data_IF_577713778983
#
_entry.id   IF_577713778983
#
_cell.length_a   1.000
_cell.length_b   1.000
_cell.length_c   1.000
_cell.angle_alpha   90.00
_cell.angle_beta   90.00
_cell.angle_gamma   90.00
#
_symmetry.space_group_name_H-M   'P 1'
#
loop_
_entity.id
_entity.type
_entity.pdbx_description
1 polymer ?
#
# COMPACT_ATOMS: atom_id res chain seq x y z
N UNK A 1 12.96 -5.19 33.81
CA UNK A 1 13.64 -4.35 32.96
C UNK A 1 12.79 -4.21 31.83
N UNK A 2 12.59 -3.14 30.96
CA UNK A 2 12.25 -2.51 30.26
C UNK A 2 12.18 -3.57 29.08
N UNK A 3 11.04 -4.44 28.35
CA UNK A 3 11.32 -5.25 26.89
C UNK A 3 12.31 -4.10 25.89
N UNK A 4 12.84 -5.19 25.83
CA UNK A 4 14.10 -4.97 25.07
C UNK A 4 13.42 -4.32 23.36
N UNK A 5 12.82 -5.20 22.95
CA UNK A 5 11.62 -5.20 22.13
C UNK A 5 10.17 -4.97 22.00
N UNK A 6 9.41 -4.11 20.73
CA UNK A 6 7.81 -3.42 21.56
C UNK A 6 7.42 -4.43 21.06
N UNK A 7 5.96 -4.25 21.46
CA UNK A 7 4.82 -4.82 21.38
C UNK A 7 3.86 -4.15 20.05
N UNK A 8 4.36 -5.39 19.16
CA UNK A 8 3.60 -4.73 17.82
C UNK A 8 1.79 -5.00 17.30
N UNK A 9 0.87 -4.29 17.09
CA UNK A 9 -0.35 -4.74 16.88
C UNK A 9 -0.41 -4.61 15.10
N UNK A 10 -0.56 -5.41 14.63
CA UNK A 10 -0.93 -5.68 13.33
C UNK A 10 -2.50 -5.94 12.86
N UNK A 11 -2.87 -4.48 12.50
CA UNK A 11 -4.39 -5.01 11.88
C UNK A 11 -4.96 -4.98 10.54
N UNK A 12 -5.12 -5.91 10.03
CA UNK A 12 -5.82 -6.32 8.53
C UNK A 12 -4.35 -7.16 7.67
N UNK A 13 -3.66 -8.37 8.50
CA UNK A 13 -2.75 -9.01 8.60
C UNK A 13 -3.37 -10.27 7.18
N UNK A 14 -4.44 -10.12 7.23
CA UNK A 14 -4.60 -11.35 5.73
C UNK A 14 -5.17 -10.32 3.93
N UNK A 15 -4.30 -8.89 4.49
CA UNK A 15 -4.46 -8.19 3.32
C UNK A 15 -2.90 -8.41 2.64
N UNK A 16 -2.74 -7.86 1.45
CA UNK A 16 -1.49 -7.79 0.83
C UNK A 16 -0.33 -7.73 1.47
N UNK A 17 -0.42 -6.25 1.79
CA UNK A 17 0.83 -5.66 2.83
C UNK A 17 0.67 -6.26 3.92
N UNK A 18 -0.43 -6.45 4.88
CA UNK A 18 -0.56 -7.25 5.83
C UNK A 18 0.57 -8.56 6.24
N UNK A 19 0.01 -9.35 5.17
CA UNK A 19 0.67 -10.85 5.03
C UNK A 19 1.90 -10.87 5.34
N UNK A 20 2.75 -9.72 4.43
CA UNK A 20 4.20 -9.31 3.92
C UNK A 20 4.83 -8.99 5.33
N UNK A 21 3.54 -7.84 6.45
CA UNK A 21 3.98 -7.14 7.86
C UNK A 21 4.41 -8.73 7.95
N UNK A 22 3.76 -9.89 8.40
CA UNK A 22 3.73 -10.81 9.47
C UNK A 22 5.18 -11.46 9.25
N UNK A 23 5.76 -11.33 8.32
CA UNK A 23 6.93 -11.69 8.18
C UNK A 23 7.81 -10.61 9.00
N UNK A 24 7.89 -9.82 7.97
CA UNK A 24 9.13 -8.46 8.15
C UNK A 24 9.22 -7.92 9.59
N UNK A 25 7.86 -8.40 10.32
CA UNK A 25 7.91 -7.35 11.43
C UNK A 25 7.97 -8.79 12.74
N UNK A 26 8.15 -10.01 12.62
CA UNK A 26 8.70 -11.16 13.61
C UNK A 26 9.77 -10.71 14.03
N UNK A 27 10.64 -9.76 13.14
CA UNK A 27 12.53 -9.72 13.90
C UNK A 27 11.92 -8.50 14.43
N UNK A 28 11.57 -7.43 14.27
CA UNK A 28 11.60 -6.15 14.74
C UNK A 28 11.03 -6.14 16.22
N UNK A 29 9.66 -6.78 17.01
CA UNK A 29 8.95 -6.91 18.21
C UNK A 29 7.78 -8.15 18.39
N UNK A 30 7.64 -8.34 19.45
CA UNK A 30 6.10 -8.97 19.54
C UNK A 30 5.08 -9.17 18.93
N UNK A 31 4.85 -9.61 17.96
CA UNK A 31 3.67 -9.03 17.00
C UNK A 31 2.53 -10.03 17.35
N UNK A 32 1.11 -8.98 17.49
CA UNK A 32 -0.11 -9.52 17.76
C UNK A 32 -0.68 -9.07 16.13
N UNK A 33 -0.67 -10.00 15.65
CA UNK A 33 -1.43 -10.06 13.90
C UNK A 33 -2.89 -10.22 14.40
N UNK A 34 -3.86 -9.18 13.96
CA UNK A 34 -5.31 -9.11 13.48
C UNK A 34 -6.03 -8.95 12.32
N UNK A 35 -6.83 -9.54 11.73
CA UNK A 35 -8.01 -9.79 10.96
C UNK A 35 -9.11 -9.65 11.20
N UNK A 36 -9.95 -9.22 10.06
CA UNK A 36 -11.29 -9.13 9.93
C UNK A 36 -11.85 -9.93 10.89
N UNK A 37 -11.71 -11.35 10.38
CA UNK A 37 -12.69 -11.80 11.73
C UNK A 37 -12.67 -11.83 13.12
N UNK A 38 -11.43 -10.89 13.21
CA UNK A 38 -11.10 -11.33 15.10
C UNK A 38 -11.11 -9.92 15.64
N UNK A 39 -11.31 -8.77 14.52
CA UNK A 39 -11.48 -7.35 14.68
C UNK A 39 -11.95 -6.77 13.82
N UNK A 40 -13.49 -5.91 13.67
CA UNK A 40 -13.64 -5.27 12.76
C UNK A 40 -13.28 -4.22 12.93
N UNK A 41 -12.73 -3.16 12.23
CA UNK A 41 -11.89 -2.15 12.80
C UNK A 41 -13.25 -1.29 12.80
N UNK A 42 -14.19 -0.99 12.27
CA UNK A 42 -15.52 -0.18 12.32
C UNK A 42 -16.28 0.09 13.16
N UNK A 43 -15.97 -1.23 14.03
CA UNK A 43 -16.45 -0.99 15.51
C UNK A 43 -15.16 -0.30 16.49
N UNK A 44 -15.68 1.40 16.06
CA UNK A 44 -14.63 1.98 16.88
C UNK A 44 -14.67 1.43 18.52
N UNK A 45 -16.01 1.34 19.33
CA UNK A 45 -15.14 0.74 20.62
C UNK A 45 -14.68 -1.01 20.92
N UNK A 46 -15.05 -1.61 19.88
CA UNK A 46 -14.61 -2.55 19.92
C UNK A 46 -12.40 -2.19 19.89
N UNK A 47 -12.49 -1.54 18.51
CA UNK A 47 -11.08 -1.13 18.28
C UNK A 47 -10.54 -0.33 18.97
N UNK A 48 -10.78 0.61 20.03
CA UNK A 48 -10.24 1.30 21.57
C UNK A 48 -10.13 0.02 22.09
N UNK A 49 -10.88 -0.59 22.77
CA UNK A 49 -10.58 -0.98 23.84
C UNK A 49 -9.81 -2.55 23.66
N UNK A 50 -9.83 -3.25 22.80
CA UNK A 50 -8.97 -3.81 22.06
C UNK A 50 -7.03 -3.62 22.13
N UNK A 51 -6.87 -2.34 21.45
CA UNK A 51 -5.81 -1.43 21.65
C UNK A 51 -5.50 -1.20 23.08
N UNK A 52 -6.26 -1.05 24.06
CA UNK A 52 -5.99 -0.62 24.93
C UNK A 52 -5.49 -2.03 25.98
N UNK A 53 -6.25 -2.79 25.57
CA UNK A 53 -6.09 -4.64 26.59
C UNK A 53 -4.44 -4.94 25.77
N UNK A 54 -4.50 -4.71 24.55
CA UNK A 54 -3.37 -5.01 24.00
C UNK A 54 -1.64 -4.10 24.62
N UNK A 55 -2.06 -2.98 24.84
CA UNK A 55 -1.46 -2.17 25.40
C UNK A 55 0.24 -2.01 24.65
N UNK A 56 -0.30 -2.04 22.86
CA UNK A 56 1.18 -1.43 22.16
C UNK A 56 1.65 -0.74 22.00
N UNK A 57 3.43 -1.23 22.11
CA UNK A 57 4.14 0.12 21.77
C UNK A 57 4.62 0.59 20.27
N UNK A 58 3.58 0.02 19.65
CA UNK A 58 3.30 0.26 18.02
C UNK A 58 2.13 -0.53 17.39
N UNK A 59 1.49 0.37 16.55
CA UNK A 59 0.20 -0.28 15.62
C UNK A 59 0.64 0.29 14.12
N UNK A 60 0.25 -1.10 13.43
CA UNK A 60 0.45 -0.90 11.72
C UNK A 60 -1.02 -1.21 11.52
N UNK A 61 -1.20 -0.22 10.83
CA UNK A 61 -2.62 -0.09 10.30
C UNK A 61 -2.47 -0.86 9.32
N UNK A 62 -2.72 -1.82 7.98
CA UNK A 62 -2.72 -2.24 6.62
C UNK A 62 -4.10 -2.68 6.28
N UNK A 63 -4.91 -1.96 7.33
CA UNK A 63 -6.93 -2.35 6.44
C UNK A 63 -7.14 -1.12 5.58
N UNK A 64 -7.49 -1.65 4.46
CA UNK A 64 -7.68 -0.28 3.89
C UNK A 64 -9.34 -0.78 3.06
N UNK A 65 -10.18 0.27 2.55
CA UNK A 65 -11.26 -0.49 1.60
C UNK A 65 -10.08 0.04 0.13
N UNK A 66 -10.01 -0.77 -0.63
CA UNK A 66 -9.18 -0.54 -1.39
C UNK A 66 -10.16 -0.70 -3.01
N UNK A 67 -11.55 -1.21 -2.78
CA UNK A 67 -12.29 -0.72 -4.20
C UNK A 67 -12.47 -0.03 -4.66
N UNK A 68 -11.93 0.82 -5.40
CA UNK A 68 -11.72 2.21 -6.13
C UNK A 68 -12.84 2.62 -6.36
N UNK A 69 -13.38 1.56 -7.76
CA UNK A 69 -14.77 1.72 -8.42
C UNK A 69 -15.80 1.77 -7.15
N UNK A 70 -16.50 1.12 -6.60
CA UNK A 70 -16.89 0.73 -5.58
C UNK A 70 -17.10 1.62 -4.59
N UNK A 71 -16.43 2.20 -3.96
CA UNK A 71 -15.90 3.69 -3.46
C UNK A 71 -16.86 4.66 -4.03
N UNK A 72 -17.21 4.67 -4.98
CA UNK A 72 -18.29 5.75 -5.62
C UNK A 72 -19.81 5.41 -5.52
N UNK A 73 -19.87 4.51 -5.25
CA UNK A 73 -21.14 4.39 -5.05
C UNK A 73 -21.12 3.76 -3.45
N UNK A 74 -20.39 3.12 -2.49
CA UNK A 74 -20.25 2.85 -1.04
C UNK A 74 -19.36 3.71 -0.44
N UNK A 75 -19.82 5.40 -0.46
CA UNK A 75 -19.04 6.48 0.36
C UNK A 75 -18.94 6.02 1.63
N UNK A 76 -20.07 6.13 2.46
CA UNK A 76 -19.75 5.82 3.49
C UNK A 76 -18.81 4.68 4.10
N UNK A 77 -19.03 3.60 3.72
CA UNK A 77 -18.44 2.12 4.10
C UNK A 77 -16.91 2.59 3.53
N UNK A 78 -16.51 3.26 2.63
CA UNK A 78 -15.02 3.74 2.30
C UNK A 78 -14.81 4.88 3.55
N UNK A 79 -15.33 5.96 3.86
CA UNK A 79 -14.59 6.78 4.74
C UNK A 79 -14.81 6.07 6.11
N UNK A 80 -15.71 4.96 6.36
CA UNK A 80 -15.10 4.38 7.74
C UNK A 80 -14.45 3.81 8.20
N UNK A 81 -14.14 3.13 6.92
CA UNK A 81 -12.71 1.85 6.88
C UNK A 81 -11.23 3.15 6.75
N UNK A 82 -11.40 3.80 5.83
CA UNK A 82 -10.30 4.87 5.42
C UNK A 82 -10.01 5.63 6.26
N UNK A 83 -10.72 6.53 6.85
CA UNK A 83 -10.50 7.69 7.60
C UNK A 83 -11.55 7.58 9.06
N UNK A 84 -12.45 7.52 9.61
CA UNK A 84 -13.04 7.27 10.95
C UNK A 84 -11.79 6.13 11.72
N UNK A 85 -11.86 5.12 11.52
CA UNK A 85 -11.18 4.33 11.98
C UNK A 85 -9.73 4.26 12.34
N UNK A 86 -9.02 4.91 11.26
CA UNK A 86 -7.86 5.78 11.11
C UNK A 86 -7.84 6.55 12.07
N UNK A 87 -8.73 7.43 12.63
CA UNK A 87 -8.75 8.57 12.99
C UNK A 87 -8.97 7.82 14.76
N UNK A 88 -9.70 6.60 14.85
CA UNK A 88 -9.96 6.14 16.53
C UNK A 88 -8.34 5.49 16.99
N UNK A 89 -7.91 4.64 15.79
CA UNK A 89 -6.53 4.61 16.12
C UNK A 89 -5.64 5.69 16.56
N UNK A 90 -5.26 6.56 15.46
CA UNK A 90 -4.63 7.67 15.68
C UNK A 90 -5.02 8.09 17.37
N UNK A 91 -5.82 8.60 18.02
CA UNK A 91 -7.12 9.24 18.91
C UNK A 91 -6.09 7.90 20.32
N UNK A 92 -6.14 7.02 19.82
CA UNK A 92 -5.82 5.85 21.04
C UNK A 92 -4.62 5.54 20.96
N UNK A 93 -3.55 5.65 20.04
CA UNK A 93 -2.43 5.79 19.93
C UNK A 93 -1.72 6.58 20.44
N UNK A 94 -2.16 8.00 20.60
CA UNK A 94 -1.91 9.66 21.31
C UNK A 94 -2.08 9.07 22.42
N UNK A 95 -3.15 8.22 23.16
CA UNK A 95 -3.54 8.23 24.79
C UNK A 95 -2.39 7.16 25.25
N UNK A 96 -2.05 6.46 24.70
CA UNK A 96 -1.55 5.48 24.92
C UNK A 96 0.10 5.42 24.51
N UNK A 97 0.72 6.64 24.30
CA UNK A 97 1.85 7.06 23.99
C UNK A 97 2.61 6.27 22.83
N UNK A 98 1.78 5.30 22.02
CA UNK A 98 1.93 4.07 21.11
C UNK A 98 2.40 4.99 19.83
N UNK A 99 3.08 4.57 18.99
CA UNK A 99 3.54 4.64 17.26
C UNK A 99 2.47 4.33 16.43
N UNK A 100 1.68 4.99 15.54
CA UNK A 100 0.93 4.36 14.49
C UNK A 100 1.52 4.43 13.08
N UNK A 101 1.05 3.36 12.61
CA UNK A 101 2.14 3.37 11.22
C UNK A 101 0.89 3.48 9.96
N UNK A 102 0.50 4.40 8.92
CA UNK A 102 -0.59 3.85 8.15
C UNK A 102 -0.21 4.03 6.91
N UNK A 103 -0.64 3.07 6.08
CA UNK A 103 -0.83 2.71 4.45
C UNK A 103 -1.80 3.95 3.46
N UNK A 104 -1.12 4.89 2.77
CA UNK A 104 -2.05 5.65 2.11
C UNK A 104 -1.91 5.74 0.85
N UNK A 105 -2.24 6.35 -0.24
CA UNK A 105 -2.47 6.16 -1.39
C UNK A 105 -1.75 7.36 -2.41
N UNK A 106 -1.14 7.24 -3.54
CA UNK A 106 -1.13 8.14 -4.56
C UNK A 106 -2.39 9.04 -5.20
N UNK A 107 -3.65 8.01 -4.98
CA UNK A 107 -4.74 8.94 -5.26
C UNK A 107 -5.44 10.27 -4.27
N UNK A 108 -4.23 10.46 -3.16
CA UNK A 108 -4.60 11.77 -3.09
C UNK A 108 -4.20 12.97 -3.60
N UNK A 109 -3.23 12.76 -5.00
CA UNK A 109 -3.11 14.09 -5.98
C UNK A 109 -4.09 13.55 -6.90
N UNK A 110 -4.44 14.73 -7.69
CA UNK A 110 -4.83 14.95 -8.66
C UNK A 110 -4.44 14.06 -10.13
N UNK A 111 -3.34 13.76 -10.35
CA UNK A 111 -2.63 12.79 -11.59
C UNK A 111 -2.37 13.74 -12.67
N UNK A 112 -2.19 15.20 -12.40
CA UNK A 112 -2.08 15.81 -13.60
C UNK A 112 -0.54 16.48 -13.74
N UNK A 113 0.20 16.29 -12.36
CA UNK A 113 1.78 16.74 -12.23
C UNK A 113 2.72 16.38 -13.27
N UNK A 114 3.30 16.33 -14.20
CA UNK A 114 4.09 16.07 -15.20
C UNK A 114 5.40 15.64 -14.90
N UNK A 115 5.65 15.88 -13.29
CA UNK A 115 7.17 15.10 -12.30
C UNK A 115 6.17 14.10 -10.94
N UNK A 116 7.17 13.43 -10.75
CA UNK A 116 6.83 12.53 -9.66
C UNK A 116 6.20 13.68 -8.57
N UNK A 117 5.17 13.47 -7.75
CA UNK A 117 4.69 14.46 -6.83
C UNK A 117 5.55 13.98 -5.55
N UNK A 118 5.65 15.09 -4.92
CA UNK A 118 6.38 15.09 -3.72
C UNK A 118 5.27 15.37 -2.39
N UNK A 119 5.93 15.00 -0.93
CA UNK A 119 4.73 15.45 0.20
C UNK A 119 4.10 16.43 0.46
N UNK A 120 5.27 17.44 0.02
CA UNK A 120 4.59 18.82 -0.24
C UNK A 120 4.00 19.54 -0.69
N UNK A 121 3.52 18.69 -1.82
CA UNK A 121 2.89 18.95 -2.90
C UNK A 121 1.37 18.65 -2.32
N UNK A 122 0.19 20.03 -2.74
CA UNK A 122 -1.23 20.13 -2.42
C UNK A 122 -1.96 18.58 -2.58
N UNK A 123 -2.66 18.13 -1.96
CA UNK A 123 -3.24 17.19 -2.32
C UNK A 123 -4.65 17.36 -3.06
N UNK A 124 -5.54 16.76 -4.30
CA UNK A 124 -6.51 16.94 -4.90
C UNK A 124 -6.69 15.79 -5.28
N UNK A 125 -7.26 15.16 -4.77
CA UNK A 125 -8.36 13.61 -4.76
C UNK A 125 -9.37 13.89 -6.22
N UNK A 126 -9.32 13.15 -6.84
CA UNK A 126 -10.56 12.88 -7.99
C UNK A 126 -12.17 11.89 -7.54
N UNK A 127 -11.26 11.20 -6.96
CA UNK A 127 -11.98 9.93 -6.28
C UNK A 127 -12.48 10.23 -4.72
N UNK A 128 -13.98 9.28 -4.66
CA UNK A 128 -14.06 8.97 -3.42
C UNK A 128 -12.79 8.12 -2.87
N UNK A 129 -12.13 7.24 -3.40
CA UNK A 129 -11.30 6.51 -2.47
C UNK A 129 -10.34 7.45 -2.12
N UNK A 130 -9.92 8.60 -3.09
CA UNK A 130 -8.78 9.34 -2.90
C UNK A 130 -9.01 10.06 -1.77
N UNK A 131 -10.28 10.72 -1.51
CA UNK A 131 -10.97 11.67 -1.14
C UNK A 131 -11.02 10.91 0.76
N UNK A 132 -11.17 9.47 0.58
CA UNK A 132 -11.71 8.90 2.06
C UNK A 132 -10.04 8.73 2.48
N UNK A 133 -9.19 7.88 1.83
CA UNK A 133 -7.80 7.86 2.29
C UNK A 133 -7.06 9.35 2.83
N UNK A 134 -7.33 10.60 1.96
CA UNK A 134 -7.01 12.10 2.51
C UNK A 134 -7.84 12.06 3.58
N UNK A 135 -9.14 11.96 4.08
CA UNK A 135 -9.38 12.07 5.29
C UNK A 135 -8.87 11.43 6.51
N UNK A 136 -8.77 10.34 6.44
CA UNK A 136 -7.50 9.71 7.32
C UNK A 136 -6.14 10.27 7.54
N UNK A 137 -5.40 10.15 6.83
CA UNK A 137 -4.35 11.31 6.79
C UNK A 137 -4.09 11.99 7.56
N UNK A 138 -5.37 13.18 7.37
CA UNK A 138 -5.72 14.23 8.27
C UNK A 138 -5.72 13.77 9.28
N UNK A 139 -7.15 13.25 9.44
CA UNK A 139 -7.22 12.79 11.10
C UNK A 139 -6.49 12.21 12.01
N UNK A 140 -5.52 11.35 11.23
CA UNK A 140 -3.99 11.01 11.52
C UNK A 140 -2.97 12.21 12.20
N UNK A 141 -3.05 13.47 11.49
CA UNK A 141 -1.87 14.59 11.32
C UNK A 141 -2.75 14.81 12.70
N UNK A 142 -4.34 15.30 12.85
CA UNK A 142 -4.46 16.57 14.04
C UNK A 142 -4.68 15.47 15.05
N UNK A 143 -4.55 13.98 15.25
CA UNK A 143 -4.71 13.69 16.46
C UNK A 143 -3.65 13.84 17.68
N UNK A 144 -2.35 14.44 17.22
CA UNK A 144 -0.99 14.91 17.82
C UNK A 144 -0.76 13.28 18.32
N UNK A 145 -1.10 12.38 17.66
CA UNK A 145 -0.14 10.73 17.46
C UNK A 145 1.26 11.17 16.73
N UNK A 146 2.56 10.17 17.42
CA UNK A 146 3.13 9.66 16.95
C UNK A 146 3.11 8.72 15.51
N UNK A 147 3.08 9.47 14.16
CA UNK A 147 2.73 8.96 13.00
C UNK A 147 3.49 8.58 11.74
N UNK A 148 3.63 7.32 11.29
CA UNK A 148 4.28 7.08 10.05
C UNK A 148 3.35 7.19 9.08
N UNK A 149 2.89 7.81 7.93
CA UNK A 149 2.01 7.79 6.91
C UNK A 149 2.10 6.94 5.56
N UNK A 150 2.65 6.36 4.85
CA UNK A 150 3.38 5.97 3.74
C UNK A 150 2.20 6.30 2.79
N UNK A 151 1.92 7.14 1.88
CA UNK A 151 1.99 7.10 0.51
C UNK A 151 1.93 5.68 -0.83
N UNK A 152 1.54 5.09 -1.07
CA UNK A 152 1.98 3.61 -1.93
C UNK A 152 1.44 4.09 -3.09
N UNK A 153 1.54 3.27 -4.26
CA UNK A 153 0.95 3.29 -5.63
C UNK A 153 1.38 1.79 -6.22
N UNK A 154 0.05 1.56 -6.97
CA UNK A 154 -0.22 0.09 -7.41
C UNK A 154 0.94 -1.60 -7.02
N UNK A 155 -0.10 -1.69 -5.79
CA UNK A 155 0.92 -2.55 -4.59
C UNK A 155 0.17 -3.98 -5.47
N UNK A 156 1.09 -4.71 -5.23
CA UNK A 156 1.33 -6.04 -5.83
C UNK A 156 1.64 -7.17 -5.01
N UNK A 157 1.14 -8.30 -4.91
CA UNK A 157 2.36 -9.59 -4.58
C UNK A 157 1.38 -10.64 -4.64
N UNK A 158 2.30 -12.13 -3.82
CA UNK A 158 1.53 -13.26 -4.23
C UNK A 158 0.32 -13.73 -3.47
N UNK A 159 0.06 -12.66 -2.62
CA UNK A 159 -1.12 -13.00 -1.90
C UNK A 159 -2.36 -11.53 -1.87
N UNK A 160 -3.45 -12.08 -2.03
CA UNK A 160 -4.70 -11.27 -2.35
C UNK A 160 -5.14 -10.77 -4.00
N UNK A 161 -5.89 -10.55 -4.38
CA UNK A 161 -6.19 -9.90 -5.42
C UNK A 161 -5.09 -8.77 -6.06
N UNK A 162 -4.50 -8.62 -7.45
CA UNK A 162 -3.96 -7.48 -7.39
C UNK A 162 -3.62 -7.60 -8.99
N UNK A 163 -2.79 -6.61 -9.77
CA UNK A 163 -3.03 -6.75 -11.16
C UNK A 163 -2.28 -7.73 -11.83
N UNK A 164 -0.72 -7.95 -11.11
CA UNK A 164 -0.28 -9.16 -11.68
C UNK A 164 -0.92 -10.39 -12.26
N UNK A 165 -1.86 -11.15 -10.77
CA UNK A 165 -2.70 -12.17 -10.48
C UNK A 165 -3.55 -12.20 -11.84
N UNK A 166 -4.43 -10.67 -11.80
CA UNK A 166 -5.34 -10.43 -12.84
C UNK A 166 -4.65 -10.67 -14.55
N UNK A 167 -3.57 -9.88 -14.62
CA UNK A 167 -3.02 -10.31 -15.55
C UNK A 167 -2.25 -11.88 -16.40
N UNK A 168 -1.94 -12.70 -15.31
CA UNK A 168 -1.58 -13.78 -15.75
C UNK A 168 -2.56 -15.05 -15.90
N UNK A 169 -3.80 -14.72 -15.10
CA UNK A 169 -5.18 -15.27 -15.57
C UNK A 169 -5.39 -14.92 -16.85
N UNK A 170 -5.37 -13.69 -17.48
CA UNK A 170 -6.24 -13.79 -18.46
C UNK A 170 -5.03 -14.11 -19.59
N UNK A 171 -4.13 -14.76 -19.45
CA UNK A 171 -2.98 -14.61 -20.19
C UNK A 171 -3.06 -15.97 -20.29
N UNK A 172 -4.03 -16.54 -19.76
CA UNK A 172 -4.29 -18.47 -19.45
C UNK A 172 -5.39 -18.56 -20.55
N UNK A 173 -5.71 -17.30 -20.53
CA UNK A 173 -7.95 -17.51 -21.10
C UNK A 173 -7.96 -16.79 -22.09
N UNK A 174 -7.33 -15.74 -22.80
CA UNK A 174 -7.16 -15.23 -24.15
C UNK A 174 -5.72 -14.79 -24.73
N UNK A 175 -6.01 -15.11 -26.28
CA UNK A 175 -5.11 -14.78 -27.28
C UNK A 175 -4.81 -13.35 -27.91
N UNK A 176 -5.42 -12.43 -27.04
CA UNK A 176 -5.68 -10.48 -26.75
C UNK A 176 -5.98 -10.29 -25.96
N UNK A 177 -5.42 -8.69 -25.50
CA UNK A 177 -5.64 -8.21 -24.15
C UNK A 177 -4.88 -6.79 -24.56
N UNK A 178 -6.41 -5.89 -24.75
CA UNK A 178 -5.97 -4.66 -24.09
C UNK A 178 -5.93 -3.93 -22.78
N UNK A 179 -4.66 -2.98 -22.98
CA UNK A 179 -4.11 -2.39 -21.45
C UNK A 179 -3.95 -1.01 -21.63
N UNK A 180 -4.16 -0.09 -20.68
CA UNK A 180 -4.08 1.45 -20.83
C UNK A 180 -2.50 1.47 -21.05
N UNK A 181 -2.27 2.70 -21.76
CA UNK A 181 -0.48 3.22 -21.66
C UNK A 181 -0.53 4.61 -21.51
N UNK A 182 -1.56 5.43 -21.15
CA UNK A 182 -1.21 6.93 -20.76
C UNK A 182 -1.79 6.71 -19.53
N UNK A 183 -1.90 5.88 -18.48
CA UNK A 183 -0.99 5.69 -16.73
C UNK A 183 0.29 5.48 -16.42
N UNK A 184 0.60 6.01 -15.85
CA UNK A 184 1.85 6.37 -15.38
C UNK A 184 2.66 5.81 -14.25
N UNK A 185 3.15 4.79 -13.17
CA UNK A 185 3.09 4.62 -12.37
C UNK A 185 4.28 3.59 -11.76
N UNK A 186 4.29 3.73 -10.20
CA UNK A 186 5.73 2.76 -10.20
C UNK A 186 4.94 1.40 -9.29
N UNK A 187 4.95 0.45 -9.91
CA UNK A 187 3.96 -1.22 -9.11
C UNK A 187 5.32 -1.28 -8.01
N UNK A 188 4.80 -1.32 -6.72
CA UNK A 188 5.19 -1.91 -5.49
C UNK A 188 4.93 -2.97 -5.12
N UNK A 189 6.14 -3.78 -4.85
CA UNK A 189 5.74 -5.20 -4.05
C UNK A 189 5.28 -4.71 -2.57
N UNK A 190 4.33 -5.67 -2.41
CA UNK A 190 4.01 -5.47 -0.72
C UNK A 190 5.43 -5.76 0.18
N UNK A 191 6.22 -6.95 -0.07
CA UNK A 191 7.07 -7.28 0.66
C UNK A 191 8.22 -5.80 0.52
N UNK A 192 8.06 -5.58 -0.61
CA UNK A 192 9.09 -4.12 -0.39
C UNK A 192 8.61 -3.22 0.76
N UNK A 193 7.33 -3.05 0.28
CA UNK A 193 6.62 -1.95 1.88
C UNK A 193 7.04 -2.64 3.10
N UNK A 194 6.80 -3.84 3.20
CA UNK A 194 7.00 -4.71 4.37
C UNK A 194 8.09 -4.80 5.17
N UNK A 195 9.23 -4.95 3.99
CA UNK A 195 10.68 -5.20 4.62
C UNK A 195 10.92 -3.11 4.81
N UNK A 196 10.87 -2.50 3.89
CA UNK A 196 10.97 -0.88 4.53
C UNK A 196 10.48 -0.82 5.51
N UNK A 197 9.35 -0.55 5.87
CA UNK A 197 8.28 -0.80 7.25
C UNK A 197 9.49 -1.20 8.55
N UNK A 198 9.65 -2.33 8.23
CA UNK A 198 10.39 -3.48 9.68
C UNK A 198 11.40 -2.34 9.62
N UNK A 199 12.47 -2.00 8.55
CA UNK A 199 13.54 -1.37 8.68
C UNK A 199 13.47 0.41 9.43
N UNK A 200 12.48 0.95 8.69
CA UNK A 200 12.36 2.17 9.77
C UNK A 200 11.59 1.94 11.23
N UNK A 201 10.42 1.28 11.64
CA UNK A 201 10.27 0.88 12.90
C UNK A 201 11.91 -0.01 13.78
N UNK A 202 12.47 -0.45 13.43
CA UNK A 202 13.68 -0.77 13.78
C UNK A 202 14.79 0.36 14.33
N UNK A 203 14.85 1.47 13.36
CA UNK A 203 15.66 2.32 13.45
C UNK A 203 14.97 3.11 14.55
N UNK A 204 13.37 3.30 14.44
CA UNK A 204 12.97 4.28 15.22
C UNK A 204 12.84 3.76 16.60
N UNK A 205 12.58 2.64 16.46
CA UNK A 205 13.04 1.83 18.13
C UNK A 205 13.89 2.07 18.71
N UNK A 206 15.41 2.04 18.30
CA UNK A 206 16.85 2.22 18.35
C UNK A 206 17.75 3.54 18.57
N UNK A 207 16.83 4.55 18.08
CA UNK A 207 16.82 5.98 17.80
C UNK A 207 15.83 6.69 17.77
N UNK A 208 14.91 6.82 18.36
CA UNK A 208 14.01 7.45 18.82
C UNK A 208 13.88 9.12 18.85
N UNK A 209 15.02 9.29 19.40
CA UNK A 209 15.17 11.44 18.94
C UNK A 209 15.69 11.50 17.78
N UNK A 210 15.80 10.37 16.62
CA UNK A 210 15.93 10.53 14.86
C UNK A 210 14.60 10.19 14.33
N UNK A 211 13.68 10.19 15.37
CA UNK A 211 12.67 10.17 14.29
C UNK A 211 11.72 11.34 13.88
N UNK A 212 11.42 11.24 12.31
CA UNK A 212 10.67 11.82 11.52
C UNK A 212 9.67 11.28 11.52
N UNK A 213 8.22 12.62 12.08
CA UNK A 213 6.52 11.90 11.90
C UNK A 213 6.22 12.45 10.73
N UNK A 214 5.00 11.84 10.19
CA UNK A 214 3.89 12.70 9.19
C UNK A 214 4.10 11.77 8.10
N UNK A 215 4.19 12.55 6.54
CA UNK A 215 3.56 11.70 5.94
C UNK A 215 5.09 11.69 4.86
N UNK A 216 5.00 10.26 4.61
CA UNK A 216 6.54 9.84 3.63
C UNK A 216 5.91 9.15 2.29
N UNK A 217 6.49 8.88 0.98
CA UNK A 217 6.02 8.44 0.15
C UNK A 217 7.22 7.04 0.03
N UNK A 218 6.38 6.03 -0.48
CA UNK A 218 7.34 4.60 -0.06
C UNK A 218 6.50 4.07 -1.94
N UNK A 219 7.41 4.00 -2.57
CA UNK A 219 6.96 3.27 -3.49
C UNK A 219 8.26 2.75 -4.06
N UNK A 220 8.53 1.29 -5.14
CA UNK A 220 9.96 0.91 -6.08
C UNK A 220 10.36 2.39 -6.63
N UNK A 221 11.44 2.15 -7.19
CA UNK A 221 11.97 3.20 -7.82
C UNK A 221 11.82 3.09 -9.44
N UNK A 222 11.61 4.22 -10.75
CA UNK A 222 10.78 3.88 -11.63
C UNK A 222 10.02 3.84 -11.50
N UNK A 223 9.62 4.04 -13.30
CA UNK A 223 8.24 4.69 -13.51
C UNK A 223 7.54 3.47 -14.86
N UNK A 224 6.34 3.07 -14.81
CA UNK A 224 6.19 2.55 -15.99
C UNK A 224 4.46 2.12 -16.30
N UNK A 225 4.07 2.32 -17.75
CA UNK A 225 2.67 2.47 -17.69
C UNK A 225 2.14 0.44 -17.39
N UNK A 226 0.95 0.49 -17.42
CA UNK A 226 0.12 -0.68 -16.77
C UNK A 226 0.09 -1.40 -18.58
N UNK A 227 0.32 -0.89 -19.40
CA UNK A 227 0.48 -1.72 -20.62
C UNK A 227 1.92 -2.40 -20.79
N UNK A 228 3.25 -1.62 -20.43
CA UNK A 228 4.34 -2.01 -20.23
C UNK A 228 4.66 -3.07 -19.09
N UNK A 229 4.11 -2.46 -17.83
CA UNK A 229 3.81 -3.60 -17.05
C UNK A 229 3.08 -4.68 -16.97
N UNK A 230 1.68 -5.11 -17.98
CA UNK A 230 1.34 -5.85 -18.43
C UNK A 230 2.61 -6.66 -19.50
N UNK A 231 3.02 -6.64 -20.26
CA UNK A 231 3.45 -6.91 -21.61
C UNK A 231 4.83 -7.75 -20.28
N UNK A 232 5.39 -6.96 -19.38
CA UNK A 232 6.83 -7.35 -18.73
C UNK A 232 6.16 -8.55 -17.88
N UNK A 233 5.00 -8.69 -17.53
CA UNK A 233 4.45 -9.40 -16.07
C UNK A 233 4.27 -11.24 -16.86
N UNK A 234 3.52 -11.00 -18.94
CA UNK A 234 3.84 -12.04 -19.86
C UNK A 234 5.18 -12.16 -20.26
N UNK A 235 5.91 -11.58 -20.57
CA UNK A 235 6.97 -12.12 -20.97
C UNK A 235 8.19 -12.50 -19.68
N UNK A 236 8.05 -12.75 -18.16
CA UNK A 236 8.63 -12.90 -17.65
C UNK A 236 8.18 -14.35 -17.38
N UNK A 237 6.74 -14.27 -16.96
CA UNK A 237 5.69 -16.04 -16.41
C UNK A 237 6.34 -16.81 -18.22
N UNK A 238 6.58 -16.92 -19.19
CA UNK A 238 6.80 -17.37 -19.95
C UNK A 238 8.43 -17.62 -20.25
N UNK A 239 9.53 -16.80 -19.76
CA UNK A 239 10.75 -17.09 -19.31
C UNK A 239 10.68 -18.45 -18.29
N UNK A 240 9.64 -18.13 -17.29
CA UNK A 240 9.68 -19.27 -16.69
C UNK A 240 8.77 -20.50 -16.64
N UNK A 241 8.67 -20.54 -18.06
CA UNK A 241 7.90 -21.89 -18.85
C UNK A 241 6.37 -22.16 -18.11
N UNK A 242 5.85 -20.63 -18.16
CA UNK A 242 4.54 -20.76 -18.07
C UNK A 242 3.68 -20.96 -19.54
N UNK A 243 2.55 -22.01 -19.84
CA UNK A 243 2.20 -21.80 -20.78
C UNK A 243 0.90 -21.13 -20.97
N UNK A 244 1.24 -19.98 -21.71
CA UNK A 244 0.48 -19.18 -22.25
C UNK A 244 -0.50 -18.81 -23.12
N UNK A 245 -1.40 -18.50 -23.33
CA UNK A 245 -2.61 -18.16 -24.77
C UNK A 245 -2.20 -16.59 -25.36
N UNK A 246 -1.77 -16.12 -24.28
CA UNK A 246 -1.29 -14.84 -24.92
C UNK A 246 0.21 -14.34 -24.86
N UNK A 247 0.09 -14.02 -25.90
CA UNK A 247 1.82 -13.50 -26.62
C UNK A 247 1.63 -12.16 -25.81
N UNK A 248 3.04 -11.22 -24.86
CA UNK A 248 3.09 -9.85 -25.08
C UNK A 248 2.95 -9.04 -26.04
N UNK A 249 3.75 -9.18 -27.28
CA UNK A 249 2.84 -8.56 -28.41
C UNK A 249 1.84 -8.77 -28.48
N UNK A 250 1.04 -9.49 -28.70
CA UNK A 250 -0.66 -9.40 -28.64
C UNK A 250 -1.36 -8.57 -27.69
N UNK A 251 -0.77 -7.77 -26.94
CA UNK A 251 -1.27 -6.62 -25.83
C UNK A 251 -1.36 -5.52 -26.32
N UNK A 252 -2.59 -4.81 -27.06
CA UNK A 252 -3.04 -3.92 -27.27
C UNK A 252 -2.67 -2.41 -26.69
N UNK A 253 -1.78 -1.45 -26.63
CA UNK A 253 -1.60 -0.03 -25.90
C UNK A 253 -3.06 0.51 -26.48
N UNK A 254 -3.64 0.82 -24.87
CA UNK A 254 -4.93 1.84 -25.43
C UNK A 254 -4.94 2.94 -24.89
N UNK A 255 -5.52 4.24 -24.61
CA UNK A 255 -5.98 5.54 -24.56
C UNK A 255 -6.57 4.80 -22.88
N UNK A 256 -6.48 5.79 -22.13
CA UNK A 256 -7.81 5.30 -21.17
C UNK A 256 -9.08 5.85 -21.37
N UNK A 257 -9.36 6.94 -22.04
CA UNK A 257 -10.56 7.28 -23.02
C UNK A 257 -11.35 6.08 -23.62
N UNK A 258 -10.97 4.85 -23.95
CA UNK A 258 -11.55 3.46 -24.87
C UNK A 258 -11.04 2.52 -23.17
N UNK A 259 -10.79 2.95 -22.27
CA UNK A 259 -11.15 2.01 -20.88
C UNK A 259 -12.16 2.49 -19.43
N UNK A 260 -13.15 3.24 -20.28
CA UNK A 260 -14.27 3.62 -18.95
C UNK A 260 -14.20 2.92 -17.46
N UNK A 261 -14.16 3.76 -16.33
CA UNK A 261 -14.27 2.86 -15.20
C UNK A 261 -15.12 4.37 -14.55
N UNK A 262 -15.86 3.71 -13.31
CA UNK A 262 -16.54 4.82 -12.50
C UNK A 262 -15.84 5.51 -11.88
N UNK A 263 -14.81 5.31 -11.17
CA UNK A 263 -13.86 6.13 -10.30
C UNK A 263 -12.83 7.06 -11.43
N UNK A 264 -12.53 7.70 -11.32
CA UNK A 264 -11.68 8.61 -11.89
C UNK A 264 -9.56 7.69 -11.99
N UNK A 265 -9.34 8.03 -12.92
CA UNK A 265 -8.19 7.02 -12.60
C UNK A 265 -6.87 8.14 -12.95
N UNK A 266 -5.76 8.69 -11.66
CA UNK A 266 -4.61 9.67 -12.17
C UNK A 266 -4.00 8.75 -13.29
N UNK A 267 -3.40 10.17 -14.22
CA UNK A 267 -2.45 9.73 -15.54
C UNK A 267 -1.21 9.59 -14.75
N UNK A 268 -0.68 10.38 -13.52
CA UNK A 268 0.54 10.13 -13.12
C UNK A 268 0.54 9.87 -11.98
N UNK A 269 0.39 8.93 -11.32
CA UNK A 269 0.99 8.22 -10.07
C UNK A 269 2.55 7.71 -9.35
N UNK A 270 3.59 8.53 -10.11
CA UNK A 270 4.65 8.58 -9.85
C UNK A 270 4.70 9.63 -8.33
N UNK A 271 5.35 8.89 -7.26
CA UNK A 271 5.85 9.66 -6.26
C UNK A 271 7.50 9.67 -5.60
N UNK A 272 7.96 11.09 -5.46
CA UNK A 272 9.04 10.89 -4.93
C UNK A 272 9.42 10.82 -3.26
N UNK A 273 10.52 9.35 -3.51
CA UNK A 273 10.95 9.23 -2.51
C UNK A 273 12.00 9.29 -1.39
N UNK A 274 12.58 10.33 -2.22
CA UNK A 274 13.87 10.92 -1.97
C UNK A 274 13.66 11.15 -0.22
N UNK A 275 12.60 11.89 0.65
CA UNK A 275 12.54 12.06 1.64
C UNK A 275 12.85 10.82 2.77
N UNK A 276 11.78 9.68 2.07
CA UNK A 276 12.03 8.70 3.12
C UNK A 276 13.63 8.13 3.16
N UNK A 277 14.13 8.23 1.93
CA UNK A 277 15.85 7.48 1.97
C UNK A 277 16.58 8.19 2.55
N UNK A 278 16.42 9.66 2.75
CA UNK A 278 17.21 10.75 2.87
C UNK A 278 17.21 10.47 4.08
N UNK A 279 16.05 10.46 5.14
CA UNK A 279 15.90 10.52 6.74
C UNK A 279 16.10 9.35 7.26
N UNK A 280 15.70 7.93 6.80
CA UNK A 280 15.81 6.73 7.03
C UNK A 280 17.20 5.48 6.94
N UNK A 281 17.57 6.51 5.45
CA UNK A 281 18.71 5.42 4.94
C UNK A 281 18.33 4.69 4.44
N UNK A 282 17.13 4.05 3.61
CA UNK A 282 16.18 2.99 3.15
C UNK A 282 16.87 3.49 1.25
N UNK A 283 17.20 1.90 1.12
CA UNK A 283 16.76 1.88 -0.54
C UNK A 283 16.31 1.10 -1.11
N UNK A 284 15.47 2.14 -1.88
CA UNK A 284 14.35 1.32 -3.11
C UNK A 284 14.76 1.20 -4.33
N UNK A 285 14.74 -0.06 -4.41
CA UNK A 285 14.86 -0.94 -5.54
C UNK A 285 13.96 -0.76 -6.92
N UNK A 286 14.19 -0.91 -7.60
CA UNK A 286 13.71 -0.49 -9.38
C UNK A 286 11.92 -1.35 -8.68
N UNK A 287 10.83 -0.99 -9.41
CA UNK A 287 9.85 -1.53 -9.53
C UNK A 287 9.76 -3.23 -10.13
N UNK A 288 10.84 -3.19 -11.13
CA UNK A 288 11.23 -4.87 -11.92
C UNK A 288 12.03 -5.97 -11.00
N UNK A 289 12.46 -5.53 -9.58
CA UNK A 289 13.38 -6.07 -8.89
C UNK A 289 12.58 -7.43 -8.36
N UNK A 290 11.64 -7.04 -7.74
CA UNK A 290 10.66 -8.17 -6.89
C UNK A 290 9.82 -8.97 -8.22
N UNK A 291 9.35 -8.84 -8.94
CA UNK A 291 8.33 -8.73 -9.79
C UNK A 291 9.36 -10.48 -9.82
N UNK A 292 9.93 -11.03 -10.67
CA UNK A 292 10.23 -12.32 -11.18
C UNK A 292 10.22 -13.04 -10.21
N UNK A 293 9.87 -13.19 -8.26
CA UNK A 293 10.13 -13.82 -8.04
C UNK A 293 8.61 -13.96 -7.55
N UNK A 294 8.24 -12.52 -6.99
CA UNK A 294 6.59 -13.04 -7.03
C UNK A 294 5.48 -13.80 -8.27
N UNK A 295 6.04 -13.86 -9.68
CA UNK A 295 5.68 -14.19 -10.82
C UNK A 295 5.96 -15.95 -10.61
N UNK A 296 6.98 -16.34 -9.98
CA UNK A 296 7.22 -17.52 -9.73
C UNK A 296 6.63 -18.02 -8.76
N UNK A 297 6.33 -17.51 -7.86
CA UNK A 297 5.36 -17.69 -6.75
C UNK A 297 4.00 -18.12 -6.86
N UNK A 298 3.59 -17.32 -7.93
CA UNK A 298 1.87 -17.38 -8.88
C UNK A 298 1.91 -18.28 -9.70
N UNK A 299 3.10 -19.00 -10.14
CA UNK A 299 3.18 -20.01 -10.85
C UNK A 299 3.20 -21.15 -10.04
N UNK A 300 3.39 -21.38 -9.19
CA UNK A 300 3.32 -22.77 -8.47
C UNK A 300 2.26 -22.87 -7.29
N UNK A 301 1.13 -21.85 -7.49
CA UNK A 301 -0.19 -21.76 -6.38
C UNK A 301 -1.20 -22.61 -7.68
#
# INVERSE_FOLDING_TARGET
MPNNFPRIVLLGANGQVGHELQRALACVGELHSLTRAQLDICDSVALRQTLRDLAPDIVVNATAWTAVDKAESEVDAAFAVNATAPQVMAETCAALGAVLVHYSTDYVFDGQHSAPYRESDSPAPQSVYGRSKLAGEQAILDSGAKALIFRTSWVYGDFGGNFVRTILRLARERKTLSVVADQIGAPTAASLIADVTAAVLRQLWQCPEQAAWGVFHLTASGAVSWHAFACEIVRLAQQQGASLALDAAAIAAIPSSEYPVPAPRPANSRLDCQRLQQHYGVYLPSWSHALPAVIHSLLRQ
#
